data_IF_260953227044
#
_entry.id   IF_260953227044
#
_cell.length_a   1.000
_cell.length_b   1.000
_cell.length_c   1.000
_cell.angle_alpha   90.00
_cell.angle_beta   90.00
_cell.angle_gamma   90.00
#
_symmetry.space_group_name_H-M   'P 1'
#
loop_
_entity.id
_entity.type
_entity.pdbx_description
1 polymer ?
#
# COMPACT_ATOMS: atom_id res chain seq x y z
N UNK A 1 11.05 4.43 8.05
CA UNK A 1 12.51 3.46 7.81
C UNK A 1 13.49 3.88 8.86
N UNK A 2 13.55 5.35 8.66
CA UNK A 2 14.43 6.03 9.41
C UNK A 2 14.49 5.76 11.16
N UNK A 3 13.00 5.44 11.74
CA UNK A 3 12.42 5.52 12.87
C UNK A 3 13.06 4.15 13.51
N UNK A 4 12.59 3.21 12.62
CA UNK A 4 13.38 1.52 12.97
C UNK A 4 14.36 1.22 13.10
N UNK A 5 15.27 2.03 12.21
CA UNK A 5 17.02 2.36 12.06
C UNK A 5 16.98 2.89 13.39
N UNK A 6 16.64 3.66 13.87
CA UNK A 6 16.60 4.88 15.33
C UNK A 6 15.97 3.55 16.65
N UNK A 7 15.16 3.08 16.41
CA UNK A 7 15.15 1.99 17.09
C UNK A 7 15.92 1.13 17.58
N UNK A 8 16.56 0.05 16.04
CA UNK A 8 17.69 -0.86 16.14
C UNK A 8 18.63 -0.31 16.93
N UNK A 9 19.08 0.70 16.86
CA UNK A 9 20.31 1.76 17.18
C UNK A 9 20.24 2.18 19.05
N UNK A 10 18.77 2.22 19.46
CA UNK A 10 18.53 2.43 20.91
C UNK A 10 18.73 0.65 21.04
N UNK A 11 18.02 -0.06 20.72
CA UNK A 11 18.22 -1.70 21.26
C UNK A 11 19.58 -2.03 21.44
N UNK A 12 20.55 -1.49 20.68
CA UNK A 12 22.02 -2.05 20.46
C UNK A 12 23.14 -1.04 21.73
N UNK A 13 22.16 -0.74 22.46
CA UNK A 13 22.45 0.09 23.60
C UNK A 13 22.64 -0.21 24.41
N UNK A 14 21.72 -1.28 24.96
CA UNK A 14 20.99 -2.08 26.04
C UNK A 14 21.31 -2.76 26.22
N UNK A 15 22.09 -3.23 27.28
CA UNK A 15 22.73 -4.13 27.82
C UNK A 15 22.06 -5.75 28.03
N UNK A 16 20.70 -5.46 27.99
CA UNK A 16 20.28 -6.79 28.34
C UNK A 16 19.72 -7.69 26.89
N UNK A 17 19.81 -6.35 26.02
CA UNK A 17 19.91 -7.12 24.17
C UNK A 17 20.87 -7.75 24.02
N UNK A 18 20.44 -8.81 23.24
CA UNK A 18 21.48 -9.99 22.71
C UNK A 18 21.78 -8.78 21.24
N UNK A 19 22.47 -8.46 20.97
CA UNK A 19 23.28 -7.57 19.93
C UNK A 19 23.51 -8.35 18.92
N UNK A 20 23.70 -9.66 18.53
CA UNK A 20 24.04 -10.13 17.87
C UNK A 20 23.07 -11.44 17.00
N UNK A 21 21.60 -10.90 17.70
CA UNK A 21 20.66 -11.78 17.14
C UNK A 21 19.35 -10.71 17.01
N UNK A 22 19.57 -9.07 16.52
CA UNK A 22 18.06 -8.21 16.39
C UNK A 22 17.81 -8.46 15.05
N UNK A 23 16.44 -8.59 15.10
CA UNK A 23 15.64 -8.93 13.80
C UNK A 23 14.74 -7.99 13.84
N UNK A 24 13.56 -7.92 12.63
CA UNK A 24 12.71 -6.97 12.30
C UNK A 24 11.00 -7.78 12.15
N UNK A 25 10.38 -7.62 12.50
CA UNK A 25 8.76 -7.90 11.73
C UNK A 25 8.20 -6.76 11.27
N UNK A 26 7.77 -6.96 10.16
CA UNK A 26 6.94 -6.27 8.99
C UNK A 26 5.96 -6.61 8.72
N UNK A 27 4.50 -5.94 9.33
CA UNK A 27 3.43 -6.34 8.90
C UNK A 27 2.70 -5.50 7.78
N UNK A 28 1.99 -5.71 6.64
CA UNK A 28 1.68 -4.89 5.84
C UNK A 28 2.77 -3.66 5.21
N UNK A 29 2.55 -2.50 5.00
CA UNK A 29 4.07 -1.59 5.12
C UNK A 29 5.48 -1.87 5.50
N UNK A 30 5.25 -2.32 6.44
CA UNK A 30 5.90 -2.82 7.13
C UNK A 30 6.80 -3.94 6.38
N UNK A 31 6.53 -4.95 6.10
CA UNK A 31 7.11 -5.53 4.64
C UNK A 31 7.85 -5.11 4.28
N UNK A 32 7.68 -3.86 3.54
CA UNK A 32 9.02 -3.62 2.63
C UNK A 32 9.59 -2.45 3.66
N UNK A 33 8.88 -1.78 4.74
CA UNK A 33 10.01 -1.13 5.35
C UNK A 33 11.17 -2.01 6.10
N UNK A 34 10.96 -3.60 6.50
CA UNK A 34 11.55 -4.03 7.20
C UNK A 34 13.12 -4.13 5.82
N UNK A 35 13.07 -4.93 5.06
CA UNK A 35 13.66 -4.85 3.93
C UNK A 35 14.33 -3.79 3.60
N UNK A 36 14.15 -2.15 3.53
CA UNK A 36 14.56 -1.26 3.42
C UNK A 36 15.35 -0.38 4.66
N UNK A 37 15.17 -1.36 5.59
CA UNK A 37 16.29 -1.05 6.98
C UNK A 37 17.16 -2.06 6.68
N UNK A 38 16.89 -3.66 6.54
CA UNK A 38 18.12 -4.49 6.28
C UNK A 38 18.96 -4.66 5.24
N UNK A 39 18.60 -3.82 4.08
CA UNK A 39 19.52 -3.80 3.42
C UNK A 39 20.76 -2.72 3.24
N UNK A 40 20.43 -1.94 4.12
CA UNK A 40 21.56 -1.03 4.54
C UNK A 40 22.03 -1.25 6.22
N UNK A 41 21.60 -2.40 6.54
CA UNK A 41 22.10 -2.43 7.75
C UNK A 41 22.27 -3.79 8.15
N UNK A 42 23.64 -4.33 8.42
CA UNK A 42 23.98 -6.14 8.35
C UNK A 42 23.91 -6.17 9.92
N UNK A 43 23.28 -5.21 10.57
CA UNK A 43 23.32 -5.76 12.32
C UNK A 43 21.99 -6.68 12.17
N UNK A 44 21.14 -6.45 11.64
CA UNK A 44 19.66 -7.11 11.52
C UNK A 44 20.17 -8.45 10.71
N UNK A 45 19.95 -9.52 11.66
CA UNK A 45 19.91 -10.53 11.37
C UNK A 45 19.18 -11.79 10.76
N UNK A 46 17.40 -10.94 11.15
CA UNK A 46 16.63 -11.75 10.30
C UNK A 46 15.46 -10.91 10.06
N UNK A 47 14.65 -11.01 8.63
CA UNK A 47 13.41 -10.33 8.57
C UNK A 47 12.19 -11.19 8.34
N UNK A 48 11.33 -11.05 9.52
CA UNK A 48 9.86 -11.66 9.37
C UNK A 48 8.90 -10.76 8.46
N UNK A 49 8.43 -11.11 7.31
CA UNK A 49 7.74 -10.34 6.57
C UNK A 49 5.87 -11.01 6.46
N UNK A 50 5.09 -10.67 7.29
CA UNK A 50 3.61 -10.64 7.21
C UNK A 50 2.71 -9.53 6.53
N UNK A 51 1.75 -10.68 6.00
CA UNK A 51 1.04 -10.08 4.84
C UNK A 51 1.56 -8.10 4.44
N UNK A 52 2.59 -8.66 3.68
CA UNK A 52 3.61 -7.06 3.06
C UNK A 52 2.94 -7.31 1.70
N UNK A 53 3.54 -6.04 0.86
CA UNK A 53 3.52 -6.03 -0.51
C UNK A 53 4.60 -6.71 -1.07
N UNK A 54 4.34 -7.64 -2.05
CA UNK A 54 5.57 -8.11 -2.84
C UNK A 54 5.73 -7.47 -4.33
N UNK A 55 4.94 -6.62 -4.29
CA UNK A 55 5.05 -5.86 -5.88
C UNK A 55 5.09 -4.81 -5.52
N UNK A 56 5.35 -3.71 -6.77
CA UNK A 56 4.89 -2.05 -6.49
C UNK A 56 3.52 -2.01 -5.83
N UNK A 57 3.57 -0.78 -5.44
CA UNK A 57 1.98 -0.39 -4.59
C UNK A 57 1.07 -0.21 -5.89
N UNK A 58 1.69 0.37 -6.63
CA UNK A 58 0.73 0.44 -7.52
C UNK A 58 -0.50 -0.93 -7.91
N UNK A 59 0.23 -1.89 -7.92
CA UNK A 59 0.25 -3.12 -8.20
C UNK A 59 -0.45 -4.08 -7.77
N UNK A 60 0.07 -3.44 -6.20
CA UNK A 60 -0.89 -3.88 -5.21
C UNK A 60 -1.75 -3.61 -4.82
N UNK A 61 -2.75 -1.77 -4.66
CA UNK A 61 -3.37 -0.93 -4.44
C UNK A 61 -4.77 -1.67 -5.68
N UNK A 62 -3.88 -1.83 -7.08
CA UNK A 62 -4.69 -2.66 -7.99
C UNK A 62 -5.52 -4.04 -7.34
N UNK A 63 -4.48 -4.61 -7.45
CA UNK A 63 -5.20 -6.09 -6.89
C UNK A 63 -6.30 -6.08 -6.08
N UNK A 64 -5.92 -5.65 -4.89
CA UNK A 64 -7.06 -4.97 -3.57
C UNK A 64 -8.30 -4.37 -4.35
N UNK A 65 -8.23 -3.65 -5.46
CA UNK A 65 -9.33 -3.52 -6.03
C UNK A 65 -10.15 -3.97 -6.79
N UNK A 66 -9.73 -4.96 -7.71
CA UNK A 66 -9.99 -6.54 -8.18
C UNK A 66 -11.09 -6.62 -7.51
N UNK A 67 -10.50 -7.29 -6.54
CA UNK A 67 -11.07 -8.29 -5.15
C UNK A 67 -11.87 -7.82 -4.46
N UNK A 68 -11.97 -6.36 -4.63
CA UNK A 68 -13.20 -5.79 -4.19
C UNK A 68 -14.47 -5.78 -5.36
N UNK A 69 -14.25 -5.49 -6.02
CA UNK A 69 -14.75 -5.47 -7.16
C UNK A 69 -15.70 -6.75 -7.66
N UNK A 70 -14.93 -7.79 -7.38
CA UNK A 70 -15.40 -9.09 -7.71
C UNK A 70 -16.09 -9.71 -6.47
N UNK A 71 -16.10 -8.71 -5.47
CA UNK A 71 -17.05 -8.68 -3.88
C UNK A 71 -18.01 -8.42 -4.09
N UNK A 72 -18.25 -7.64 -4.97
CA UNK A 72 -19.24 -6.93 -5.30
C UNK A 72 -20.50 -7.29 -6.37
N UNK A 73 -20.01 -8.60 -6.94
CA UNK A 73 -20.61 -9.24 -8.44
C UNK A 73 -20.88 -8.23 -9.30
N UNK A 74 -19.87 -7.28 -9.80
CA UNK A 74 -19.72 -6.48 -11.04
C UNK A 74 -19.50 -7.46 -12.01
N UNK A 75 -20.23 -7.51 -13.06
CA UNK A 75 -20.35 -7.75 -14.44
C UNK A 75 -18.42 -7.39 -14.92
N UNK A 76 -18.16 -8.43 -15.55
CA UNK A 76 -16.30 -8.54 -16.16
C UNK A 76 -16.33 -7.27 -16.60
N UNK A 77 -17.00 -6.78 -18.02
CA UNK A 77 -16.70 -5.36 -18.85
C UNK A 77 -17.14 -4.05 -17.75
N UNK A 78 -18.01 -4.18 -16.80
CA UNK A 78 -17.65 -2.81 -16.22
C UNK A 78 -17.10 -2.86 -14.86
N UNK A 79 -16.40 -4.28 -14.33
CA UNK A 79 -14.98 -4.59 -13.86
C UNK A 79 -13.53 -3.88 -14.42
N UNK A 80 -13.77 -4.39 -15.53
CA UNK A 80 -12.40 -4.15 -16.55
C UNK A 80 -12.19 -2.25 -16.65
N UNK A 81 -13.62 -1.91 -17.33
CA UNK A 81 -13.68 -0.04 -17.23
C UNK A 81 -13.25 0.44 -16.55
N UNK A 82 -13.77 0.00 -14.67
CA UNK A 82 -13.92 0.28 -13.50
C UNK A 82 -12.01 0.51 -13.16
N UNK A 83 -11.28 -0.72 -13.03
CA UNK A 83 -10.10 -0.26 -12.83
C UNK A 83 -9.32 0.35 -14.44
N UNK A 84 -9.72 -0.08 -15.51
CA UNK A 84 -8.59 1.57 -16.29
C UNK A 84 -9.06 2.29 -15.71
N UNK A 85 -10.15 3.04 -15.15
CA UNK A 85 -10.34 4.51 -14.47
C UNK A 85 -9.45 4.82 -13.21
N UNK A 86 -9.71 3.82 -12.57
CA UNK A 86 -9.06 3.40 -11.28
C UNK A 86 -7.37 3.63 -11.60
N UNK A 87 -6.50 2.54 -12.43
CA UNK A 87 -5.47 3.02 -12.64
C UNK A 87 -4.77 4.34 -13.24
N UNK A 88 -5.64 4.69 -14.38
CA UNK A 88 -5.14 6.63 -14.88
C UNK A 88 -5.87 7.03 -13.91
N UNK A 89 -6.33 7.11 -12.29
CA UNK A 89 -6.58 7.94 -11.57
C UNK A 89 -5.38 7.93 -10.79
N UNK A 90 -5.03 6.65 -10.14
CA UNK A 90 -3.55 6.58 -9.82
C UNK A 90 -2.16 7.00 -9.98
N UNK A 91 -2.23 6.73 -11.36
CA UNK A 91 -0.87 6.62 -12.05
C UNK A 91 -1.02 8.94 -12.51
N UNK A 92 -1.83 9.56 -12.20
CA UNK A 92 -2.09 10.76 -12.22
C UNK A 92 -1.31 11.44 -10.83
N UNK A 93 -1.79 10.57 -9.77
CA UNK A 93 -1.40 10.84 -8.60
C UNK A 93 0.11 11.46 -8.12
N UNK A 94 1.27 10.66 -9.60
CA UNK A 94 2.43 11.10 -9.88
C UNK A 94 2.45 12.47 -9.50
N UNK A 95 2.10 13.56 -10.69
CA UNK A 95 1.93 14.41 -10.99
C UNK A 95 1.49 15.54 -10.20
N UNK A 96 1.11 14.93 -9.04
CA UNK A 96 -0.51 15.68 -7.85
C UNK A 96 0.77 16.62 -6.76
N UNK A 97 0.66 18.03 -7.35
CA UNK A 97 1.16 19.11 -6.41
C UNK A 97 0.02 19.55 -5.15
N UNK A 98 -1.60 19.00 -4.81
CA UNK A 98 -2.17 19.33 -4.02
C UNK A 98 -3.07 20.73 -4.37
N UNK A 99 -2.96 21.28 -5.61
CA UNK A 99 -3.67 22.61 -5.95
C UNK A 99 -4.80 22.57 -5.91
N UNK A 100 -5.75 23.50 -6.04
CA UNK A 100 -7.10 23.36 -5.95
C UNK A 100 -7.49 22.05 -7.50
N UNK A 101 -7.06 22.95 -8.34
CA UNK A 101 -6.76 22.07 -9.62
C UNK A 101 -7.27 20.89 -9.88
N UNK A 102 -6.05 20.38 -8.61
CA UNK A 102 -5.87 18.66 -8.06
C UNK A 102 -6.87 18.35 -7.75
N UNK A 103 -7.48 19.05 -6.75
CA UNK A 103 -8.15 18.53 -5.91
C UNK A 103 -9.96 18.28 -6.82
N UNK A 104 -10.01 19.80 -7.08
CA UNK A 104 -11.41 19.24 -7.90
C UNK A 104 -11.01 17.67 -9.07
N UNK A 105 -9.95 17.82 -9.72
CA UNK A 105 -9.89 16.39 -10.69
C UNK A 105 -10.00 15.35 -10.37
N UNK A 106 -9.73 14.78 -8.98
CA UNK A 106 -9.36 13.88 -8.04
C UNK A 106 -11.30 13.33 -7.62
N UNK A 107 -11.86 14.76 -7.56
CA UNK A 107 -13.07 14.46 -7.16
C UNK A 107 -14.10 14.29 -8.02
N UNK A 108 -13.67 14.80 -9.31
CA UNK A 108 -14.22 14.54 -10.61
C UNK A 108 -14.31 13.32 -11.09
N UNK A 109 -13.06 12.54 -11.13
CA UNK A 109 -12.56 10.87 -11.25
C UNK A 109 -13.15 10.42 -10.10
N UNK A 110 -13.43 10.10 -8.47
CA UNK A 110 -13.99 9.34 -8.05
C UNK A 110 -15.75 9.81 -8.33
N UNK A 111 -16.45 11.02 -8.51
CA UNK A 111 -17.39 11.01 -9.20
C UNK A 111 -17.80 10.02 -10.36
N UNK A 112 -16.95 9.62 -11.26
CA UNK A 112 -16.84 9.01 -12.73
C UNK A 112 -16.88 7.74 -12.45
N UNK A 113 -16.13 7.33 -11.22
CA UNK A 113 -16.21 5.74 -10.61
C UNK A 113 -17.48 5.62 -9.87
N UNK A 114 -18.15 6.29 -8.92
CA UNK A 114 -19.09 6.12 -8.45
C UNK A 114 -20.27 6.30 -9.41
N UNK A 115 -20.39 6.09 -10.60
CA UNK A 115 -21.38 5.88 -11.30
C UNK A 115 -21.04 4.57 -12.22
N UNK A 116 -20.21 3.71 -12.29
CA UNK A 116 -20.17 2.74 -12.51
C UNK A 116 -20.24 1.51 -11.58
N UNK A 117 -20.42 2.20 -10.14
CA UNK A 117 -21.34 1.49 -9.15
C UNK A 117 -22.41 0.69 -9.05
N UNK A 118 -23.03 -0.31 -9.43
CA UNK A 118 -24.25 -1.13 -9.37
C UNK A 118 -25.16 -0.66 -8.21
N UNK A 119 -26.49 -0.23 -8.91
CA UNK A 119 -26.94 0.22 -8.21
C UNK A 119 -27.67 -0.42 -6.67
N UNK A 120 -27.42 -1.32 -6.81
CA UNK A 120 -27.56 -2.24 -5.03
C UNK A 120 -26.37 -1.52 -4.07
N UNK A 121 -25.28 -1.28 -4.20
CA UNK A 121 -24.37 -0.16 -3.86
C UNK A 121 -24.34 1.14 -3.65
N UNK A 122 -24.89 1.86 -4.86
CA UNK A 122 -25.38 2.99 -4.48
C UNK A 122 -26.93 3.39 -3.57
N UNK A 123 -27.81 2.68 -3.49
CA UNK A 123 -28.93 2.45 -2.21
C UNK A 123 -28.08 2.38 -0.86
N UNK A 124 -26.88 1.42 -0.78
CA UNK A 124 -26.31 1.38 0.55
C UNK A 124 -25.41 2.45 0.59
N UNK A 125 -25.12 3.00 0.01
CA UNK A 125 -24.12 4.21 0.46
C UNK A 125 -24.47 5.54 0.04
N UNK A 126 -24.19 6.68 0.32
CA UNK A 126 -24.52 8.12 -0.20
C UNK A 126 -22.62 8.18 -1.17
N UNK A 127 -23.36 8.64 -2.57
CA UNK A 127 -21.86 9.68 -3.16
C UNK A 127 -20.92 10.42 -2.61
N UNK A 128 -21.94 11.48 -1.57
CA UNK A 128 -20.97 12.35 -1.26
C UNK A 128 -19.59 11.99 -0.12
N UNK A 129 -20.64 10.72 0.56
CA UNK A 129 -19.58 10.31 1.62
C UNK A 129 -18.63 9.45 0.95
N UNK A 130 -18.76 8.85 -0.14
CA UNK A 130 -18.21 7.98 -1.34
C UNK A 130 -17.00 8.68 -1.59
N UNK A 131 -17.39 9.81 -1.84
CA UNK A 131 -16.20 10.45 -2.58
C UNK A 131 -15.58 11.32 -1.33
N UNK A 132 -15.96 11.64 -0.02
CA UNK A 132 -15.07 12.32 0.60
C UNK A 132 -14.12 11.35 1.19
N UNK A 133 -14.67 10.01 1.23
CA UNK A 133 -14.30 9.36 2.08
C UNK A 133 -12.85 8.25 0.95
N UNK A 134 -13.03 8.32 0.14
CA UNK A 134 -11.84 7.53 -1.04
C UNK A 134 -11.30 9.58 -1.17
N UNK A 135 -11.49 10.00 -1.68
CA UNK A 135 -10.19 11.51 -1.61
C UNK A 135 -9.67 11.68 -0.57
N UNK A 136 -10.01 11.21 0.95
CA UNK A 136 -9.82 11.62 2.15
C UNK A 136 -7.74 10.47 2.19
N UNK A 137 -8.45 9.30 1.59
CA UNK A 137 -7.60 8.07 2.09
C UNK A 137 -6.55 8.47 0.74
N UNK A 138 -7.23 8.84 -0.50
CA UNK A 138 -6.24 9.05 -1.86
C UNK A 138 -5.35 10.47 -1.30
N UNK A 139 -5.88 11.17 -1.00
CA UNK A 139 -5.25 12.83 -0.80
C UNK A 139 -4.16 13.25 0.19
N UNK A 140 -3.54 12.06 0.55
CA UNK A 140 -2.15 12.36 1.35
C UNK A 140 -1.02 11.95 0.98
N UNK A 141 0.41 12.68 1.30
CA UNK A 141 1.59 12.47 0.90
C UNK A 141 1.79 11.13 0.84
N UNK A 142 1.09 10.25 2.09
CA UNK A 142 1.89 9.20 2.41
C UNK A 142 1.47 8.03 0.96
N UNK A 143 0.12 7.90 0.60
CA UNK A 143 -0.59 7.38 -0.57
C UNK A 143 0.29 7.73 -1.47
N UNK A 144 0.69 8.80 -1.98
CA UNK A 144 1.71 9.16 -3.36
C UNK A 144 2.72 8.25 -3.12
N UNK A 145 3.40 8.39 -2.10
CA UNK A 145 4.92 7.80 -1.60
C UNK A 145 4.81 6.07 -1.64
N UNK A 146 3.50 5.55 -1.34
CA UNK A 146 3.41 4.50 -1.07
C UNK A 146 2.90 3.70 -2.78
N UNK A 147 2.11 3.75 -3.48
CA UNK A 147 2.08 3.64 -4.86
C UNK A 147 3.54 3.76 -5.78
N UNK A 148 4.89 4.64 -5.35
CA UNK A 148 5.61 4.54 -6.14
C UNK A 148 6.90 3.35 -5.35
N UNK A 149 6.22 2.74 -4.28
CA UNK A 149 7.28 2.03 -3.09
C UNK A 149 7.44 1.06 -4.32
N UNK A 150 8.51 0.24 -4.34
CA UNK A 150 8.72 -1.36 -4.82
C UNK A 150 9.66 -1.47 -4.24
N UNK A 151 9.15 -3.35 -3.42
CA UNK A 151 9.97 -3.87 -2.54
C UNK A 151 11.03 -4.57 -2.87
N UNK A 152 10.96 -5.03 -4.61
CA UNK A 152 12.09 -5.52 -5.19
C UNK A 152 13.57 -4.88 -5.25
N UNK A 153 13.46 -3.26 -5.47
CA UNK A 153 14.74 -2.97 -4.96
C UNK A 153 15.26 -2.95 -3.58
N UNK A 154 14.57 -2.92 -2.91
CA UNK A 154 15.31 -3.68 -1.49
C UNK A 154 15.56 -4.80 -1.25
N UNK A 155 14.57 -5.93 -1.49
CA UNK A 155 14.78 -6.90 -1.18
C UNK A 155 15.88 -7.96 -1.67
N UNK A 156 16.12 -7.24 -3.07
CA UNK A 156 17.27 -7.90 -3.60
C UNK A 156 18.74 -7.29 -3.16
N UNK A 157 18.93 -6.47 -1.90
CA UNK A 157 20.16 -6.33 -1.38
C UNK A 157 20.01 -6.87 0.06
N UNK A 158 19.08 -7.48 0.12
CA UNK A 158 18.72 -7.75 1.89
C UNK A 158 20.10 -9.20 1.46
N UNK A 159 20.71 -9.50 2.51
CA UNK A 159 21.55 -10.54 3.08
C UNK A 159 21.47 -11.46 4.62
N UNK A 160 20.54 -11.19 5.24
CA UNK A 160 20.18 -11.67 6.09
C UNK A 160 18.44 -13.26 5.74
N UNK A 161 18.54 -13.85 6.84
CA UNK A 161 17.29 -14.91 6.35
C UNK A 161 15.74 -13.83 6.58
N UNK A 162 15.10 -14.38 5.14
CA UNK A 162 13.58 -13.90 4.95
C UNK A 162 12.83 -15.14 5.90
N UNK A 163 11.66 -14.67 6.65
CA UNK A 163 10.56 -15.23 6.36
C UNK A 163 9.61 -14.49 5.81
N UNK A 164 8.56 -15.38 4.54
CA UNK A 164 7.55 -14.31 4.31
C UNK A 164 6.75 -14.93 4.39
N UNK A 165 5.17 -14.74 5.34
CA UNK A 165 4.27 -15.15 5.45
C UNK A 165 2.97 -14.05 4.78
N UNK A 166 1.98 -14.89 4.13
CA UNK A 166 1.12 -13.94 3.44
C UNK A 166 -0.10 -15.30 3.55
N UNK A 167 -1.41 -14.72 3.88
CA UNK A 167 -2.79 -15.44 3.66
C UNK A 167 -3.19 -15.58 2.23
N UNK A 168 -3.64 -17.26 1.91
CA UNK A 168 -4.34 -16.87 0.25
C UNK A 168 -5.50 -16.08 -0.41
N UNK A 169 -6.07 -16.20 1.19
CA UNK A 169 -7.36 -15.07 1.20
C UNK A 169 -7.07 -13.71 1.46
N UNK A 170 -6.29 -13.24 1.64
CA UNK A 170 -6.14 -11.98 2.41
C UNK A 170 -6.41 -10.84 1.32
N UNK A 171 -7.61 -10.64 1.56
CA UNK A 171 -8.06 -9.11 -0.07
C UNK A 171 -7.68 -7.72 0.38
N UNK A 172 -6.65 -7.89 1.52
CA UNK A 172 -5.90 -6.47 2.01
C UNK A 172 -4.54 -6.80 2.49
N UNK A 173 -3.51 -6.28 2.24
CA UNK A 173 -2.19 -6.05 2.76
C UNK A 173 -1.67 -4.96 2.73
#
# INVERSE_FOLDING_TARGET
ATDVAAAVEYLKAREEVDKSAIGLIGHSEGGVIAPMVASKNRDIKFIVLMAGMGERGIETIMKQNRMALELLNIEPENSDQSLKAIRQMLESLSEWKGTEADRVTLRDRLSQLWEQYPILVKMKLKKDAFIRDQFNAIATPWYRQFLALDPAEYLKKVKCPVLAINGEKDTQV
#
